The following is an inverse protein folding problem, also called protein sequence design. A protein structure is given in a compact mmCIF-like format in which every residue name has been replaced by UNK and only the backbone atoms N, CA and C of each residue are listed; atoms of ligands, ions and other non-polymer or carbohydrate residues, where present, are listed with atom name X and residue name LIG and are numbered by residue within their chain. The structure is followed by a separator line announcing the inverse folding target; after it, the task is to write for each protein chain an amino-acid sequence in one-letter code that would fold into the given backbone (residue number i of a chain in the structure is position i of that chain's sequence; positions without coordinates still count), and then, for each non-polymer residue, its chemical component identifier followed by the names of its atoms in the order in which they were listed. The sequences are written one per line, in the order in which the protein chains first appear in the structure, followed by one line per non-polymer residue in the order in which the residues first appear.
data_IF_074404680211
#
_entry.id   IF_074404680211
#
_cell.length_a   1.000
_cell.length_b   1.000
_cell.length_c   1.000
_cell.angle_alpha   90.00
_cell.angle_beta   90.00
_cell.angle_gamma   90.00
#
_symmetry.space_group_name_H-M   'P 1'
#
loop_
_entity.id
_entity.type
_entity.pdbx_description
1 polymer ?
#
# COMPACT_ATOMS: atom_id res chain seq x y z
N UNK A 1 -0.07 42.11 5.15
CA UNK A 1 -0.97 41.59 3.96
C UNK A 1 -0.62 39.97 3.01
N UNK A 2 0.46 39.64 3.28
CA UNK A 2 0.48 38.21 2.78
C UNK A 2 0.66 37.14 3.61
N UNK A 3 1.50 37.97 4.88
CA UNK A 3 0.82 37.00 6.19
C UNK A 3 -0.50 36.86 6.47
N UNK A 4 -1.36 37.34 6.69
CA UNK A 4 -2.83 37.17 6.31
C UNK A 4 -3.69 36.42 5.58
N UNK A 5 -3.10 36.78 4.04
CA UNK A 5 -3.39 36.09 2.79
C UNK A 5 -2.96 34.25 3.64
N UNK A 6 -1.72 34.24 3.64
CA UNK A 6 -1.87 32.79 3.76
C UNK A 6 -1.94 31.91 5.07
N UNK A 7 -2.29 33.04 6.00
CA UNK A 7 -3.17 32.42 7.56
C UNK A 7 -4.50 32.23 7.02
N UNK A 8 -5.34 32.90 6.45
CA UNK A 8 -6.61 32.66 5.62
C UNK A 8 -6.80 31.50 4.56
N UNK A 9 -5.43 30.88 3.77
CA UNK A 9 -5.48 29.87 2.95
C UNK A 9 -5.19 28.76 3.51
N UNK A 10 -4.36 29.15 5.02
CA UNK A 10 -3.94 27.67 5.73
C UNK A 10 -5.32 27.32 6.51
N UNK A 11 -6.37 28.20 7.24
CA UNK A 11 -7.60 28.12 7.55
C UNK A 11 -8.68 27.51 6.99
N UNK A 12 -8.47 27.95 5.54
CA UNK A 12 -9.42 27.33 4.34
C UNK A 12 -8.82 25.93 3.64
N UNK A 13 -7.59 25.71 4.17
CA UNK A 13 -7.02 24.32 3.70
C UNK A 13 -7.71 23.16 5.04
N UNK A 14 -7.22 23.66 6.07
CA UNK A 14 -8.05 22.90 7.12
C UNK A 14 -9.33 23.26 7.31
N UNK A 15 -10.17 23.77 7.25
CA UNK A 15 -11.73 23.69 7.37
C UNK A 15 -11.95 22.67 6.21
N UNK A 16 -11.75 22.44 4.83
CA UNK A 16 -12.07 21.98 3.77
C UNK A 16 -11.53 20.29 4.29
N UNK A 17 -9.98 20.25 4.89
CA UNK A 17 -9.64 19.31 5.09
C UNK A 17 -10.37 18.54 6.47
N UNK A 18 -10.75 19.23 7.33
CA UNK A 18 -11.82 19.03 8.44
C UNK A 18 -13.15 18.28 7.72
N UNK A 19 -13.51 19.28 6.91
CA UNK A 19 -15.02 18.82 6.50
C UNK A 19 -14.64 17.27 5.68
N UNK A 20 -13.65 17.15 4.64
CA UNK A 20 -13.17 16.36 4.04
C UNK A 20 -13.44 14.92 5.00
N UNK A 21 -12.28 15.57 6.35
CA UNK A 21 -11.82 14.05 6.89
C UNK A 21 -13.21 13.84 7.79
N UNK A 22 -14.31 14.58 7.97
CA UNK A 22 -15.49 14.11 8.62
C UNK A 22 -16.50 13.66 7.34
N UNK A 23 -16.17 13.81 6.14
CA UNK A 23 -16.79 13.42 4.92
C UNK A 23 -16.94 12.12 5.33
N UNK A 24 -17.31 11.18 5.49
CA UNK A 24 -16.77 9.64 5.49
C UNK A 24 -17.33 9.17 4.34
N UNK A 25 -18.17 9.41 3.76
CA UNK A 25 -18.57 8.93 2.50
C UNK A 25 -17.49 9.41 1.06
N UNK A 26 -16.77 9.91 1.11
CA UNK A 26 -16.37 10.47 -0.13
C UNK A 26 -14.88 10.70 -0.46
N UNK A 27 -13.83 10.47 0.64
CA UNK A 27 -13.04 10.30 0.67
C UNK A 27 -12.06 8.99 -0.30
N UNK A 28 -13.32 7.30 -0.33
CA UNK A 28 -12.31 6.87 -1.06
C UNK A 28 -12.72 7.02 -2.18
N UNK A 29 -13.65 7.80 -2.96
CA UNK A 29 -14.25 7.86 -4.57
C UNK A 29 -13.54 9.04 -4.91
N UNK A 30 -12.98 9.97 -4.43
CA UNK A 30 -11.86 11.39 -4.46
C UNK A 30 -10.53 10.53 -5.03
N UNK A 31 -10.18 9.68 -3.83
CA UNK A 31 -8.99 9.19 -3.82
C UNK A 31 -9.12 7.92 -5.52
N UNK A 32 -9.86 7.13 -5.35
CA UNK A 32 -9.76 6.61 -6.91
C UNK A 32 -9.54 7.45 -7.93
N UNK A 33 -9.93 8.78 -8.11
CA UNK A 33 -9.70 9.38 -8.94
C UNK A 33 -8.23 10.20 -9.01
N UNK A 34 -8.42 10.35 -7.73
CA UNK A 34 -6.46 10.90 -7.75
C UNK A 34 -5.42 9.90 -7.92
N UNK A 35 -6.21 8.61 -7.89
CA UNK A 35 -5.07 7.27 -8.21
C UNK A 35 -4.85 7.41 -9.69
N UNK A 36 -5.85 7.54 -10.32
CA UNK A 36 -5.88 7.63 -12.01
C UNK A 36 -5.34 8.91 -12.44
N UNK A 37 -5.50 9.60 -12.15
CA UNK A 37 -4.48 10.64 -12.34
C UNK A 37 -3.39 10.74 -11.80
N UNK A 38 -2.98 10.31 -10.82
CA UNK A 38 -1.41 9.68 -10.66
C UNK A 38 -0.64 9.38 -11.55
N UNK A 39 -1.48 7.82 -12.10
CA UNK A 39 -0.79 7.52 -13.02
C UNK A 39 -0.81 8.10 -14.49
N UNK A 40 -1.74 9.00 -15.06
CA UNK A 40 -1.70 9.75 -15.57
C UNK A 40 -0.46 10.43 -15.52
N UNK A 41 -0.14 11.07 -14.70
CA UNK A 41 0.93 11.94 -14.24
C UNK A 41 2.41 11.46 -14.41
N UNK A 42 2.30 10.14 -13.59
CA UNK A 42 3.80 9.61 -13.87
C UNK A 42 3.72 8.79 -15.33
N UNK A 43 3.10 8.68 -16.19
CA UNK A 43 3.09 7.98 -17.49
C UNK A 43 3.56 9.47 -18.09
N UNK A 44 3.33 10.67 -18.48
CA UNK A 44 3.66 11.75 -18.74
C UNK A 44 4.97 11.97 -18.25
N UNK A 45 5.23 11.89 -17.02
CA UNK A 45 6.61 12.44 -16.59
C UNK A 45 7.42 11.22 -17.15
N UNK A 46 7.06 10.11 -16.65
CA UNK A 46 7.97 9.33 -17.54
C UNK A 46 8.68 9.32 -18.49
N UNK A 47 7.47 9.65 -19.71
CA UNK A 47 7.41 9.42 -20.94
C UNK A 47 8.44 10.87 -21.37
N UNK A 48 8.49 12.00 -20.83
CA UNK A 48 9.01 12.93 -21.02
C UNK A 48 10.94 12.97 -20.13
N UNK A 49 10.57 12.53 -19.40
CA UNK A 49 11.96 12.36 -18.63
C UNK A 49 13.11 11.13 -19.81
N UNK A 50 12.61 9.92 -19.53
CA UNK A 50 12.86 9.27 -20.64
C UNK A 50 13.21 9.33 -21.97
N UNK A 51 12.53 10.22 -22.82
CA UNK A 51 12.88 10.54 -24.15
C UNK A 51 14.31 11.62 -23.92
N UNK A 52 14.15 12.11 -22.64
CA UNK A 52 16.02 13.09 -22.28
C UNK A 52 16.99 12.14 -21.98
N UNK A 53 16.91 11.34 -20.92
CA UNK A 53 17.87 10.77 -20.24
C UNK A 53 18.27 9.21 -21.16
N UNK A 54 17.46 8.49 -21.40
CA UNK A 54 17.38 7.37 -21.74
C UNK A 54 17.66 7.07 -23.30
N UNK A 55 19.15 7.11 -23.62
CA UNK A 55 19.26 6.68 -25.55
C UNK A 55 18.89 5.65 -25.94
N UNK A 56 18.38 4.71 -24.88
CA UNK A 56 17.86 3.48 -25.33
C UNK A 56 16.08 3.51 -25.61
N UNK A 57 15.50 4.09 -24.83
CA UNK A 57 14.17 4.75 -24.94
C UNK A 57 13.61 5.07 -26.22
N UNK A 58 14.40 6.08 -27.06
CA UNK A 58 14.33 6.71 -28.35
C UNK A 58 14.25 5.70 -29.57
N UNK A 59 15.10 4.65 -29.35
CA UNK A 59 15.45 3.32 -29.83
C UNK A 59 14.14 2.81 -30.21
N UNK A 60 13.50 2.39 -29.00
CA UNK A 60 12.72 1.81 -28.96
C UNK A 60 10.94 1.65 -30.07
N UNK A 61 10.38 0.89 -30.32
CA UNK A 61 8.95 0.83 -31.04
C UNK A 61 8.42 1.40 -30.26
N UNK A 62 7.38 1.97 -30.91
CA UNK A 62 6.04 2.89 -30.19
C UNK A 62 5.18 1.72 -29.09
N UNK A 63 5.17 0.67 -29.06
CA UNK A 63 5.17 -0.41 -28.55
C UNK A 63 5.09 -0.53 -26.99
N UNK A 64 6.47 -0.88 -27.33
CA UNK A 64 8.11 -0.87 -26.29
C UNK A 64 8.03 0.28 -25.31
N UNK A 65 7.69 1.67 -25.31
CA UNK A 65 7.85 2.63 -25.09
C UNK A 65 6.06 2.83 -24.28
N UNK A 66 5.12 2.42 -24.56
CA UNK A 66 4.37 2.33 -23.94
C UNK A 66 4.47 1.78 -22.69
N UNK A 67 4.99 0.30 -22.68
CA UNK A 67 4.91 -0.50 -22.44
C UNK A 67 6.37 -0.21 -20.90
N UNK A 68 7.26 0.10 -22.03
CA UNK A 68 7.95 1.18 -20.83
C UNK A 68 7.78 2.09 -19.41
N UNK A 69 6.65 3.16 -20.08
CA UNK A 69 5.96 3.74 -19.42
C UNK A 69 5.15 3.30 -18.42
N UNK A 70 4.37 2.28 -19.20
CA UNK A 70 3.43 1.20 -17.85
C UNK A 70 4.22 0.73 -16.98
N UNK A 71 5.21 -0.12 -17.06
CA UNK A 71 6.08 -0.20 -16.23
C UNK A 71 6.27 1.08 -14.88
N UNK A 72 6.55 1.94 -15.28
CA UNK A 72 7.10 3.25 -14.24
C UNK A 72 5.63 3.33 -13.84
N UNK A 73 4.66 3.66 -14.20
CA UNK A 73 3.20 3.40 -13.53
C UNK A 73 3.25 2.68 -12.18
N UNK A 74 3.41 1.24 -12.78
CA UNK A 74 3.35 -0.11 -12.02
C UNK A 74 4.56 0.33 -10.61
N UNK A 75 5.51 0.22 -11.11
CA UNK A 75 6.67 0.69 -10.37
C UNK A 75 6.41 1.51 -9.06
N UNK A 76 5.72 2.68 -9.59
CA UNK A 76 5.85 4.33 -8.32
C UNK A 76 4.51 3.41 -7.47
N UNK A 77 3.31 3.14 -7.67
CA UNK A 77 2.36 2.27 -7.10
C UNK A 77 2.84 1.31 -6.87
N UNK A 78 3.36 0.18 -6.66
CA UNK A 78 4.35 -1.00 -5.91
C UNK A 78 5.14 -0.39 -5.05
N UNK A 79 5.69 0.38 -5.23
CA UNK A 79 6.73 1.11 -3.95
C UNK A 79 5.40 1.85 -3.01
N UNK A 80 4.78 2.57 -3.34
CA UNK A 80 3.89 3.44 -2.50
C UNK A 80 2.85 2.53 -1.59
N UNK A 81 1.73 1.67 -2.49
CA UNK A 81 0.96 1.00 -1.56
C UNK A 81 1.71 -0.39 -0.81
N UNK A 82 2.72 -1.12 -0.93
CA UNK A 82 3.48 -1.93 -0.52
C UNK A 82 4.60 -1.16 0.93
N UNK A 83 5.00 -0.08 0.68
CA UNK A 83 5.33 0.67 2.03
C UNK A 83 4.15 0.61 2.85
N UNK A 84 2.66 1.67 2.34
CA UNK A 84 2.14 2.02 3.09
C UNK A 84 1.50 0.08 3.72
N UNK A 85 1.19 -0.77 2.98
CA UNK A 85 0.71 -1.86 3.47
C UNK A 85 1.83 -2.58 4.62
N UNK A 86 3.07 -2.45 4.60
CA UNK A 86 3.79 -3.57 5.50
C UNK A 86 3.80 -1.90 6.25
N UNK A 87 3.56 -0.87 6.69
CA UNK A 87 3.28 -0.12 8.07
C UNK A 87 2.37 -0.49 8.84
N UNK A 88 1.36 -0.93 7.91
CA UNK A 88 -0.26 -0.79 8.34
C UNK A 88 -0.26 -2.68 8.69
N UNK A 89 0.68 -3.47 8.33
CA UNK A 89 0.32 -5.04 9.26
C UNK A 89 1.48 -5.15 10.18
N UNK A 90 2.62 -4.41 10.08
CA UNK A 90 3.97 -4.73 10.85
C UNK A 90 4.40 -3.47 11.65
N UNK A 91 3.80 -2.24 11.96
CA UNK A 91 4.24 -1.24 12.24
C UNK A 91 3.50 -0.36 12.98
N UNK A 92 2.03 -0.50 12.54
CA UNK A 92 1.10 0.19 13.44
C UNK A 92 0.07 -0.70 14.25
N UNK A 93 -0.45 0.11 15.22
CA UNK A 93 -0.89 -0.89 15.91
C UNK A 93 -2.63 -1.00 15.05
N UNK A 94 -2.60 -1.07 14.68
CA UNK A 94 -4.14 -1.50 13.72
C UNK A 94 -4.55 -2.39 13.38
N UNK A 95 -4.10 -3.19 13.21
CA UNK A 95 -4.80 -4.84 13.71
C UNK A 95 -3.78 -5.50 14.69
N UNK A 96 -3.63 -5.02 16.13
CA UNK A 96 -3.15 -5.83 17.27
C UNK A 96 -4.67 -5.90 17.62
N UNK A 97 -4.51 -7.41 18.38
CA UNK A 97 -5.61 -7.48 19.07
C UNK A 97 -5.81 -7.39 20.91
N UNK A 98 -4.66 -6.39 21.21
CA UNK A 98 -4.95 -6.25 22.28
C UNK A 98 -5.35 -5.10 22.82
N UNK A 99 -5.48 -4.00 21.51
CA UNK A 99 -5.90 -2.47 22.36
C UNK A 99 -7.70 -2.02 21.60
N UNK A 100 -8.18 -3.07 20.66
CA UNK A 100 -9.47 -2.15 20.30
C UNK A 100 -10.73 -3.29 20.85
N UNK A 101 -10.15 -4.94 20.94
CA UNK A 101 -11.76 -5.68 20.81
C UNK A 101 -12.14 -6.13 19.74
N UNK A 102 -12.05 -4.89 18.95
CA UNK A 102 -12.94 -5.07 17.43
C UNK A 102 -12.05 -6.33 16.57
N UNK A 103 -12.86 -6.54 16.06
CA UNK A 103 -12.27 -8.13 14.77
C UNK A 103 -11.17 -7.68 13.94
N UNK A 104 -10.29 -8.32 13.83
CA UNK A 104 -9.49 -8.10 13.16
C UNK A 104 -9.62 -8.04 11.47
N UNK A 105 -10.57 -8.61 10.93
CA UNK A 105 -11.32 -8.58 10.11
C UNK A 105 -12.01 -7.07 9.36
N UNK A 106 -12.52 -6.38 10.35
CA UNK A 106 -13.10 -5.21 10.31
C UNK A 106 -12.33 -3.95 10.99
N UNK A 107 -12.55 -2.68 10.11
CA UNK A 107 -11.72 -1.49 11.33
C UNK A 107 -12.91 -0.34 10.90
N UNK A 108 -13.76 -0.31 11.70
CA UNK A 108 -14.22 0.82 12.02
C UNK A 108 -14.19 0.70 13.91
N UNK A 109 -13.19 1.82 13.64
CA UNK A 109 -12.98 1.70 14.85
C UNK A 109 -13.93 1.88 16.28
N UNK A 110 -13.71 0.89 17.08
CA UNK A 110 -15.28 1.50 18.06
C UNK A 110 -15.53 2.67 19.12
N UNK A 111 -13.82 2.93 19.04
CA UNK A 111 -13.26 4.29 19.91
C UNK A 111 -13.98 5.08 19.33
N UNK A 112 -14.13 5.26 18.35
CA UNK A 112 -15.12 6.50 17.54
C UNK A 112 -16.42 6.90 18.00
N UNK A 113 -17.26 5.48 18.06
CA UNK A 113 -18.29 5.31 18.84
C UNK A 113 -18.27 5.62 20.25
N UNK A 114 -17.20 4.87 20.78
CA UNK A 114 -17.22 4.59 22.02
C UNK A 114 -16.83 6.02 23.12
N UNK A 115 -15.70 6.86 22.12
CA UNK A 115 -15.79 7.75 22.93
C UNK A 115 -16.62 9.36 23.24
N UNK A 116 -18.27 8.58 22.47
CA UNK A 116 -19.07 9.67 22.02
C UNK A 116 -19.72 9.36 23.75
N UNK A 117 -19.73 7.82 23.97
CA UNK A 117 -20.19 7.48 25.41
C UNK A 117 -19.53 7.54 26.68
N UNK A 118 -18.00 7.68 26.31
CA UNK A 118 -16.76 7.84 27.87
C UNK A 118 -16.73 9.23 27.77
N UNK A 119 -17.04 10.49 26.75
CA UNK A 119 -17.05 11.50 28.05
C UNK A 119 -17.85 11.97 29.05
N UNK A 120 -17.66 10.88 30.11
CA UNK A 120 -18.28 10.90 31.49
C UNK A 120 -17.68 9.78 31.90
N UNK A 121 -16.73 9.80 32.65
CA UNK A 121 -16.12 9.38 34.13
C UNK A 121 -14.71 8.52 33.61
N UNK A 122 -13.85 9.48 34.22
CA UNK A 122 -12.56 9.02 35.03
C UNK A 122 -11.08 8.11 34.55
N UNK A 123 -10.03 9.07 34.60
CA UNK A 123 -8.83 9.11 34.36
C UNK A 123 -8.36 8.42 35.74
N UNK A 124 -7.13 7.32 35.15
CA UNK A 124 -5.90 6.87 36.48
C UNK A 124 -6.33 5.27 36.50
N UNK A 125 -5.25 5.09 35.33
CA UNK A 125 -4.59 3.47 35.74
C UNK A 125 -3.48 3.18 34.49
N UNK A 126 -3.72 3.82 33.63
CA UNK A 126 -2.89 3.66 32.29
C UNK A 126 -1.85 4.12 32.17
N UNK A 127 -0.92 4.73 32.80
CA UNK A 127 0.01 5.54 32.81
C UNK A 127 1.62 4.59 33.25
N UNK A 128 1.20 3.65 33.96
CA UNK A 128 2.35 2.61 34.77
C UNK A 128 2.94 1.64 33.86
N UNK A 129 2.08 1.32 32.58
CA UNK A 129 2.40 -0.03 31.92
C UNK A 129 3.26 0.16 30.77
N UNK A 130 3.66 1.70 30.20
CA UNK A 130 3.62 1.77 28.92
C UNK A 130 5.61 2.23 29.13
N UNK A 131 6.42 2.08 30.49
CA UNK A 131 8.01 2.15 30.26
C UNK A 131 8.94 1.34 29.96
N UNK A 132 8.26 -0.24 29.90
CA UNK A 132 9.14 -1.22 29.80
C UNK A 132 9.50 -2.03 28.24
N UNK A 133 9.28 -1.05 27.74
CA UNK A 133 9.36 -2.20 26.31
C UNK A 133 10.16 -0.68 25.32
N UNK A 134 11.60 -0.38 25.77
CA UNK A 134 12.70 -0.04 24.55
C UNK A 134 13.94 -0.42 24.72
N UNK A 135 14.27 -0.76 23.36
CA UNK A 135 15.41 -1.69 22.78
C UNK A 135 15.11 -2.47 21.74
N UNK A 136 15.61 -1.87 20.24
CA UNK A 136 16.69 -2.85 19.75
C UNK A 136 16.92 -2.73 18.13
N UNK A 137 17.70 -2.22 18.01
CA UNK A 137 18.09 -1.81 16.36
C UNK A 137 17.71 -2.69 15.17
N UNK A 138 17.18 -2.10 13.98
CA UNK A 138 17.24 -3.25 12.89
C UNK A 138 17.52 -1.89 11.21
N UNK A 139 18.11 -1.80 10.41
CA UNK A 139 18.75 -0.88 9.16
C UNK A 139 17.38 -1.00 8.57
N UNK A 140 16.30 -1.94 8.51
CA UNK A 140 15.32 -1.52 7.50
C UNK A 140 14.44 -0.19 8.11
N UNK A 141 14.25 -0.27 9.25
CA UNK A 141 13.73 0.61 10.32
C UNK A 141 14.11 2.05 9.80
N UNK A 142 15.04 2.63 9.26
CA UNK A 142 15.60 3.93 8.84
C UNK A 142 14.83 4.33 7.76
N UNK A 143 14.36 3.85 6.82
CA UNK A 143 13.26 3.97 5.40
C UNK A 143 11.75 4.30 6.12
N UNK A 144 11.49 3.20 7.01
CA UNK A 144 10.09 3.38 7.72
C UNK A 144 9.43 4.62 9.02
N UNK A 145 10.89 4.73 9.69
CA UNK A 145 11.14 5.80 10.55
C UNK A 145 10.86 7.26 9.60
N UNK A 146 11.75 7.35 8.36
CA UNK A 146 11.12 8.71 7.55
C UNK A 146 9.95 8.83 6.85
N UNK A 147 9.09 7.72 6.75
CA UNK A 147 7.86 7.17 6.68
C UNK A 147 6.72 7.80 7.79
N UNK A 148 6.83 7.03 9.02
CA UNK A 148 6.56 7.21 10.23
C UNK A 148 6.86 9.01 10.66
N UNK A 149 8.14 9.45 10.55
CA UNK A 149 8.79 11.17 10.70
C UNK A 149 7.83 11.85 9.42
N UNK A 150 7.42 11.59 8.44
CA UNK A 150 6.48 11.97 7.27
C UNK A 150 5.45 11.94 8.05
N UNK A 151 4.43 11.26 7.97
CA UNK A 151 3.05 10.95 8.70
C UNK A 151 2.81 11.65 9.78
N UNK A 152 4.69 11.88 11.07
CA UNK A 152 4.30 12.59 11.53
C UNK A 152 4.62 14.12 11.70
N UNK A 153 5.00 14.25 10.98
CA UNK A 153 5.51 15.72 10.60
C UNK A 153 4.13 16.25 9.44
N UNK A 154 3.67 15.84 8.86
CA UNK A 154 2.39 15.69 7.95
C UNK A 154 1.52 16.16 9.06
N UNK A 155 1.23 15.27 10.39
CA UNK A 155 0.32 15.45 11.14
C UNK A 155 0.59 16.22 12.07
N UNK A 156 1.78 16.75 12.09
CA UNK A 156 2.44 18.20 12.95
C UNK A 156 2.39 19.37 11.86
N UNK A 157 2.34 19.53 11.00
CA UNK A 157 1.72 20.41 9.50
C UNK A 157 0.83 20.72 10.11
N UNK A 158 -0.83 19.89 10.12
CA UNK A 158 -1.86 19.56 9.43
C UNK A 158 -2.62 19.82 10.51
N UNK A 159 -2.74 20.43 11.81
CA UNK A 159 -3.40 20.61 12.68
C UNK A 159 -2.90 21.91 13.21
N UNK A 160 -3.41 23.23 12.68
CA UNK A 160 -2.50 24.37 13.37
C UNK A 160 -3.16 24.88 14.83
N UNK A 161 -4.76 24.46 14.88
CA UNK A 161 -5.54 24.51 15.86
C UNK A 161 -5.11 24.15 17.77
N UNK A 162 -4.86 22.76 16.93
CA UNK A 162 -4.21 21.78 18.09
C UNK A 162 -2.27 22.34 18.67
N UNK A 163 -1.79 22.63 17.72
CA UNK A 163 -0.56 23.40 17.86
C UNK A 163 -0.32 23.98 18.89
N UNK A 164 -0.62 24.80 19.39
CA UNK A 164 -1.17 26.04 20.86
C UNK A 164 -0.82 24.89 21.64
N UNK A 165 -2.27 23.82 22.15
CA UNK A 165 -2.22 22.66 23.12
C UNK A 165 -1.23 21.50 23.18
N UNK A 166 -0.74 21.37 22.18
CA UNK A 166 0.27 20.14 22.10
C UNK A 166 1.15 20.63 22.55
N UNK A 167 1.74 22.33 21.87
CA UNK A 167 2.90 22.88 21.97
C UNK A 167 3.18 22.60 23.98
N UNK A 168 2.24 22.87 24.08
CA UNK A 168 1.90 23.23 26.05
C UNK A 168 1.88 22.18 26.34
N UNK A 169 1.92 20.57 25.60
CA UNK A 169 1.50 19.44 26.79
C UNK A 169 0.06 19.31 27.12
N UNK A 170 -1.14 20.15 26.85
CA UNK A 170 -2.53 19.86 27.22
C UNK A 170 -3.33 19.10 26.50
N UNK A 171 -3.04 18.28 25.57
CA UNK A 171 -3.91 17.03 24.83
C UNK A 171 -3.53 16.07 25.97
N UNK A 172 -4.88 15.53 26.29
CA UNK A 172 -4.87 14.31 26.90
C UNK A 172 -4.43 13.11 26.01
N UNK A 173 -3.34 12.27 26.59
CA UNK A 173 -3.20 10.55 25.88
C UNK A 173 -4.77 10.63 25.06
N UNK A 174 -5.67 10.50 25.58
CA UNK A 174 -7.05 9.57 24.85
C UNK A 174 -7.25 10.37 23.80
N UNK A 175 -7.28 11.53 23.34
CA UNK A 175 -7.23 12.87 22.25
C UNK A 175 -6.21 12.59 21.58
N UNK A 176 -5.30 12.01 22.14
CA UNK A 176 -3.98 11.64 20.64
C UNK A 176 -4.24 10.33 20.29
N UNK A 177 -4.46 9.59 21.04
CA UNK A 177 -4.07 7.94 20.67
C UNK A 177 -5.96 7.86 19.58
N UNK A 178 -7.06 9.01 19.79
CA UNK A 178 -7.93 8.64 19.19
C UNK A 178 -7.65 9.11 17.68
N UNK A 179 -7.17 10.54 17.54
CA UNK A 179 -6.63 11.02 16.15
C UNK A 179 -5.95 10.10 15.46
N UNK A 180 -5.13 9.40 16.37
CA UNK A 180 -3.85 8.88 15.67
C UNK A 180 -4.35 7.39 14.65
N UNK A 181 -5.81 7.03 15.57
CA UNK A 181 -6.47 5.58 15.23
C UNK A 181 -7.39 5.96 13.85
N UNK A 182 -8.06 7.11 14.31
CA UNK A 182 -8.86 7.70 12.53
C UNK A 182 -7.94 8.03 11.43
N UNK A 183 -6.85 8.60 12.01
CA UNK A 183 -5.56 8.96 10.71
C UNK A 183 -5.46 7.39 9.89
N UNK A 184 -4.93 6.72 10.80
CA UNK A 184 -4.76 5.29 10.33
C UNK A 184 -5.76 4.74 9.50
N UNK A 185 -6.61 4.60 10.01
CA UNK A 185 -8.46 4.26 9.35
C UNK A 185 -8.23 4.65 8.14
N UNK A 186 -8.57 6.12 8.58
CA UNK A 186 -8.62 7.01 6.62
C UNK A 186 -7.67 6.79 5.90
N UNK A 187 -6.41 6.40 5.98
CA UNK A 187 -5.29 6.11 5.06
C UNK A 187 -5.23 4.92 4.79
N UNK A 188 -5.85 3.88 5.27
CA UNK A 188 -5.94 2.08 5.50
C UNK A 188 -7.06 2.62 4.01
N UNK A 189 -8.13 3.47 3.97
CA UNK A 189 -8.82 3.57 3.17
C UNK A 189 -8.54 4.16 1.85
N UNK A 190 -7.62 4.99 2.50
CA UNK A 190 -7.05 5.73 0.90
C UNK A 190 -6.08 5.02 -0.09
N UNK A 191 -5.39 4.01 0.92
CA UNK A 191 -4.48 2.86 0.50
C UNK A 191 -5.37 1.94 -0.81
N UNK A 192 -6.39 1.84 -0.31
CA UNK A 192 -7.32 0.59 -0.93
C UNK A 192 -7.70 1.43 -2.51
N UNK A 193 -8.18 2.77 -2.00
CA UNK A 193 -8.83 3.63 -3.19
C UNK A 193 -8.01 3.97 -4.40
N UNK A 194 -6.77 4.27 -3.56
CA UNK A 194 -5.68 4.45 -4.48
C UNK A 194 -4.98 3.48 -5.43
N UNK A 195 -5.30 2.29 -4.93
CA UNK A 195 -4.69 1.05 -5.48
C UNK A 195 -6.14 0.21 -6.56
N UNK A 196 -7.32 0.94 -6.10
CA UNK A 196 -8.53 0.85 -7.15
C UNK A 196 -8.21 2.20 -8.52
N UNK A 197 -8.17 2.84 -7.81
CA UNK A 197 -7.97 3.66 -9.49
C UNK A 197 -6.15 3.19 -10.44
N UNK A 198 -5.74 2.87 -9.70
CA UNK A 198 -4.34 1.92 -10.37
C UNK A 198 -4.79 0.82 -11.00
N UNK A 199 -5.26 -0.25 -10.19
CA UNK A 199 -5.65 -1.37 -10.95
C UNK A 199 -6.73 -0.61 -12.15
N UNK A 200 -7.86 -0.18 -11.98
CA UNK A 200 -8.24 0.26 -13.29
C UNK A 200 -7.36 0.94 -14.34
N UNK A 201 -6.68 1.62 -14.29
CA UNK A 201 -6.25 2.48 -15.37
C UNK A 201 -4.95 1.55 -15.48
N UNK A 202 -4.45 0.57 -14.92
CA UNK A 202 -3.67 -0.70 -15.57
C UNK A 202 -3.92 -1.63 -16.34
N UNK A 203 -5.29 -2.17 -15.84
CA UNK A 203 -6.10 -2.86 -16.65
C UNK A 203 -6.69 -2.20 -17.80
N UNK A 204 -7.35 -1.43 -17.54
CA UNK A 204 -7.37 -0.58 -18.73
C UNK A 204 -6.34 -0.48 -20.13
N UNK A 205 -5.61 -0.45 -19.80
CA UNK A 205 -3.88 -0.72 -20.89
C UNK A 205 -3.97 -1.94 -21.02
N UNK A 206 -3.73 -2.99 -19.91
CA UNK A 206 -3.56 -4.00 -20.86
C UNK A 206 -4.92 -4.88 -21.77
N UNK A 207 -5.81 -4.29 -21.28
CA UNK A 207 -7.03 -4.98 -22.45
C UNK A 207 -6.95 -3.86 -23.80
N UNK A 208 -6.63 -2.60 -23.66
CA UNK A 208 -6.85 -1.68 -24.79
C UNK A 208 -5.09 -2.14 -25.84
N UNK A 209 -4.12 -3.25 -25.32
CA UNK A 209 -2.79 -3.20 -26.12
C UNK A 209 -3.00 -4.84 -26.09
N UNK A 210 -4.06 -5.23 -25.49
CA UNK A 210 -4.24 -7.42 -25.47
C UNK A 210 -3.55 -7.25 -26.94
N UNK A 211 -2.79 -8.66 -26.78
CA UNK A 211 -1.72 -9.48 -26.38
C UNK A 211 -0.24 -8.64 -26.35
N UNK A 212 -0.26 -7.50 -26.16
CA UNK A 212 1.09 -6.88 -26.03
C UNK A 212 1.61 -6.54 -24.91
N UNK A 213 0.65 -6.66 -23.67
CA UNK A 213 1.40 -5.60 -22.71
C UNK A 213 1.36 -6.87 -21.25
N UNK A 214 0.86 -7.67 -21.62
CA UNK A 214 0.58 -8.98 -20.54
C UNK A 214 -0.43 -9.99 -22.19
N UNK A 215 0.01 -11.27 -21.30
CA UNK A 215 -1.03 -12.66 -21.26
C UNK A 215 -2.14 -12.55 -20.69
N UNK A 216 -2.94 -13.79 -20.55
CA UNK A 216 -3.98 -13.39 -19.96
C UNK A 216 -4.23 -14.07 -17.97
N UNK A 217 -2.74 -14.55 -17.93
CA UNK A 217 -2.40 -14.71 -16.69
C UNK A 217 -2.04 -13.00 -15.49
N UNK A 218 -1.93 -11.86 -16.75
CA UNK A 218 -1.85 -10.53 -16.12
C UNK A 218 -3.37 -10.10 -15.73
N UNK A 219 -4.27 -10.01 -16.93
CA UNK A 219 -5.40 -9.75 -17.09
C UNK A 219 -5.62 -10.37 -15.77
N UNK A 220 -5.90 -11.81 -15.46
CA UNK A 220 -6.65 -12.40 -14.62
C UNK A 220 -6.43 -11.60 -12.78
N UNK A 221 -4.82 -12.02 -13.26
CA UNK A 221 -4.47 -10.97 -11.59
C UNK A 221 -5.01 -9.75 -11.16
N UNK A 222 -5.29 -8.74 -12.36
CA UNK A 222 -5.80 -7.29 -11.88
C UNK A 222 -7.04 -7.48 -11.93
N UNK A 223 -7.91 -8.31 -12.45
CA UNK A 223 -9.23 -8.56 -12.40
C UNK A 223 -9.42 -9.16 -10.91
N UNK A 224 -8.43 -10.03 -10.57
CA UNK A 224 -9.12 -10.69 -9.07
C UNK A 224 -8.57 -9.50 -8.07
N UNK A 225 -7.27 -9.02 -8.25
CA UNK A 225 -6.63 -8.31 -7.11
C UNK A 225 -7.56 -6.67 -7.23
N UNK A 226 -8.20 -6.36 -8.39
CA UNK A 226 -9.33 -5.14 -8.40
C UNK A 226 -10.40 -5.35 -7.24
N UNK A 227 -11.03 -6.41 -7.45
CA UNK A 227 -12.01 -6.85 -7.07
C UNK A 227 -12.18 -7.24 -5.72
N UNK A 228 -11.19 -7.71 -4.95
CA UNK A 228 -10.77 -7.70 -3.16
C UNK A 228 -10.29 -6.50 -3.00
N UNK A 229 -9.88 -5.71 -3.58
CA UNK A 229 -9.40 -4.62 -3.10
C UNK A 229 -10.70 -3.64 -2.91
N UNK A 230 -11.24 -3.31 -4.05
CA UNK A 230 -12.22 -2.37 -4.29
C UNK A 230 -13.61 -2.90 -2.95
N UNK A 231 -14.13 -4.27 -2.51
CA UNK A 231 -14.38 -4.68 -2.15
C UNK A 231 -14.48 -4.06 -0.58
N UNK A 232 -12.57 -4.66 -0.17
CA UNK A 232 -11.73 -4.00 1.47
C UNK A 232 -12.50 -2.33 1.03
N UNK A 233 -12.68 -1.64 0.07
CA UNK A 233 -12.70 -0.05 0.18
C UNK A 233 -13.75 0.08 0.73
N UNK A 234 -14.57 -0.67 0.23
CA UNK A 234 -16.45 -0.34 -0.06
C UNK A 234 -16.73 -0.69 1.23
N UNK A 235 -16.54 -1.83 2.01
CA UNK A 235 -16.84 -2.27 3.29
C UNK A 235 -15.78 -2.04 4.52
N UNK A 236 -14.78 -1.93 3.98
CA UNK A 236 -14.13 -2.14 5.18
C UNK A 236 -13.51 -3.45 5.93
N UNK A 237 -14.23 -4.29 5.16
CA UNK A 237 -13.75 -6.23 5.56
C UNK A 237 -12.61 -6.31 5.16
N UNK A 238 -11.73 -6.93 5.94
CA UNK A 238 -10.77 -8.15 4.95
C UNK A 238 -9.25 -7.27 4.90
N UNK A 239 -9.69 -5.87 5.39
CA UNK A 239 -8.62 -4.95 5.01
C UNK A 239 -7.02 -5.31 5.27
N UNK A 240 -6.85 -6.03 6.43
CA UNK A 240 -5.75 -6.15 7.01
C UNK A 240 -4.24 -7.84 5.37
N UNK A 241 -5.73 -9.09 5.14
CA UNK A 241 -5.63 -9.96 4.06
C UNK A 241 -5.27 -8.88 2.92
N UNK A 242 -6.09 -7.72 2.40
CA UNK A 242 -5.86 -7.28 1.45
C UNK A 242 -4.25 -6.53 1.67
N UNK A 243 -3.99 -5.89 2.59
CA UNK A 243 -2.81 -5.37 3.07
C UNK A 243 -1.55 -6.18 2.79
N UNK A 244 -2.02 -7.81 3.41
CA UNK A 244 -0.80 -8.54 3.36
C UNK A 244 -0.43 -9.18 1.78
N UNK A 245 -1.88 -9.16 0.87
CA UNK A 245 -1.86 -9.27 -0.71
C UNK A 245 -0.83 -8.25 -1.19
N UNK A 246 -1.06 -7.16 -0.67
CA UNK A 246 -0.56 -5.79 -1.36
C UNK A 246 0.83 -5.93 -1.29
N UNK A 247 1.43 -5.93 0.31
CA UNK A 247 3.09 -6.43 0.45
C UNK A 247 3.93 -7.08 -0.83
N UNK A 248 3.13 -8.45 -1.38
CA UNK A 248 3.64 -8.79 -2.48
C UNK A 248 3.92 -7.99 -4.04
N UNK A 249 3.67 -6.79 -3.63
CA UNK A 249 4.20 -5.74 -4.78
C UNK A 249 5.45 -5.37 -4.08
N UNK A 250 5.80 -5.84 -3.45
CA UNK A 250 7.39 -5.56 -2.97
C UNK A 250 8.51 -6.28 -4.38
N UNK A 251 7.83 -7.19 -4.66
CA UNK A 251 8.37 -7.84 -6.12
C UNK A 251 8.60 -6.97 -7.57
N UNK A 252 7.13 -6.08 -8.01
CA UNK A 252 7.09 -5.74 -8.92
C UNK A 252 8.18 -4.64 -9.14
N UNK A 253 8.63 -3.60 -8.87
CA UNK A 253 9.94 -2.92 -9.15
C UNK A 253 11.05 -4.14 -9.57
N UNK A 254 11.82 -5.23 -8.86
CA UNK A 254 12.59 -5.99 -9.31
C UNK A 254 12.41 -6.42 -10.56
N UNK A 255 11.58 -7.15 -10.60
CA UNK A 255 10.83 -7.92 -11.99
C UNK A 255 10.61 -6.30 -13.23
N UNK A 256 9.82 -5.18 -13.15
CA UNK A 256 10.29 -4.23 -14.22
C UNK A 256 11.56 -3.35 -14.14
N UNK A 257 12.59 -3.64 -13.21
CA UNK A 257 13.80 -3.45 -13.40
C UNK A 257 14.84 -4.32 -14.17
N UNK A 258 14.18 -5.55 -14.31
CA UNK A 258 15.08 -6.61 -14.95
C UNK A 258 14.28 -6.29 -16.54
N UNK A 259 13.52 -6.27 -16.73
CA UNK A 259 12.63 -5.71 -18.60
C UNK A 259 13.42 -4.77 -18.11
N UNK A 260 13.72 -3.59 -17.76
CA UNK A 260 14.39 -2.13 -17.61
C UNK A 260 15.76 -2.83 -18.74
N UNK A 261 16.22 -3.09 -17.92
CA UNK A 261 17.75 -3.91 -18.57
C UNK A 261 17.58 -4.76 -19.54
N UNK A 262 16.45 -5.65 -19.91
CA UNK A 262 16.40 -6.86 -20.81
C UNK A 262 16.53 -5.42 -22.17
N UNK A 263 15.47 -4.61 -22.40
CA UNK A 263 15.15 -4.35 -23.42
C UNK A 263 16.43 -2.93 -23.78
N UNK A 264 16.93 -2.63 -22.38
CA UNK A 264 18.44 -1.83 -22.87
C UNK A 264 19.52 -2.64 -22.83
N UNK A 265 19.09 -4.01 -23.55
CA UNK A 265 20.58 -5.07 -24.17
C UNK A 265 21.51 -5.62 -23.17
N UNK A 266 20.90 -5.33 -21.70
CA UNK A 266 22.42 -5.07 -20.50
C UNK A 266 21.81 -6.76 -19.97
N UNK A 267 21.32 -8.20 -20.61
CA UNK A 267 21.32 -8.65 -20.06
C UNK A 267 22.40 -9.71 -19.53
N UNK A 268 23.67 -9.71 -19.75
CA UNK A 268 24.95 -10.01 -19.72
C UNK A 268 25.59 -8.91 -18.50
N UNK A 269 24.79 -8.37 -17.89
CA UNK A 269 25.58 -7.73 -17.09
C UNK A 269 25.66 -7.74 -15.53
N UNK A 270 26.57 -7.25 -14.83
CA UNK A 270 26.74 -8.22 -13.53
C UNK A 270 24.89 -7.53 -12.58
N UNK A 271 24.85 -6.54 -13.11
CA UNK A 271 23.18 -6.00 -12.77
C UNK A 271 22.36 -6.36 -12.53
N UNK A 272 21.83 -7.48 -14.40
CA UNK A 272 20.71 -8.57 -14.53
C UNK A 272 21.15 -9.63 -13.45
N UNK A 273 22.33 -9.83 -13.27
CA UNK A 273 22.46 -11.06 -12.61
C UNK A 273 22.13 -10.42 -11.23
N UNK A 274 22.74 -9.73 -10.40
CA UNK A 274 22.13 -9.65 -9.18
C UNK A 274 20.35 -9.06 -8.95
N UNK A 275 20.18 -8.91 -10.30
CA UNK A 275 18.70 -7.92 -10.03
C UNK A 275 17.96 -9.60 -9.81
N UNK A 276 18.27 -10.62 -11.08
CA UNK A 276 17.66 -11.74 -11.04
C UNK A 276 17.53 -12.42 -9.37
N UNK A 277 18.70 -12.55 -8.83
CA UNK A 277 19.38 -13.45 -7.31
C UNK A 277 18.26 -12.64 -5.95
N UNK A 278 18.37 -11.14 -6.60
CA UNK A 278 17.10 -10.35 -5.40
C UNK A 278 15.61 -10.63 -5.82
N UNK A 279 15.02 -10.62 -7.08
CA UNK A 279 13.86 -11.23 -7.33
C UNK A 279 13.51 -12.42 -6.45
N UNK A 280 14.45 -13.51 -6.82
CA UNK A 280 14.06 -14.91 -6.14
C UNK A 280 14.15 -14.69 -4.54
N UNK A 281 14.59 -14.05 -4.32
CA UNK A 281 14.77 -13.82 -2.49
C UNK A 281 13.29 -13.31 -2.33
N UNK A 282 13.04 -12.15 -2.99
CA UNK A 282 12.13 -11.20 -2.62
C UNK A 282 10.89 -11.86 -3.24
N UNK A 283 10.90 -12.89 -4.31
CA UNK A 283 9.49 -13.71 -4.54
C UNK A 283 9.19 -14.55 -3.33
N UNK A 284 10.18 -15.10 -2.98
CA UNK A 284 10.00 -16.45 -1.88
C UNK A 284 9.97 -15.79 -0.80
N UNK A 285 10.05 -14.75 -0.47
CA UNK A 285 9.53 -14.13 1.02
C UNK A 285 8.19 -13.30 0.67
N UNK A 286 8.30 -12.71 -0.12
CA UNK A 286 7.00 -11.53 -0.28
C UNK A 286 5.57 -12.34 -0.90
N UNK A 287 5.58 -13.45 -1.84
CA UNK A 287 4.95 -14.56 -2.50
C UNK A 287 4.88 -15.88 -2.19
N UNK A 288 5.83 -16.31 -1.46
CA UNK A 288 5.17 -18.01 -0.80
C UNK A 288 5.41 -18.04 0.24
N UNK A 289 6.31 -17.28 1.12
CA UNK A 289 6.21 -17.16 2.61
C UNK A 289 5.39 -16.48 2.98
N UNK A 290 5.10 -15.04 2.50
CA UNK A 290 3.76 -14.34 2.91
C UNK A 290 2.12 -15.06 2.67
N UNK A 291 1.95 -15.74 1.45
CA UNK A 291 0.78 -16.26 1.12
C UNK A 291 0.78 -17.78 2.54
N UNK A 292 1.43 -18.27 2.60
CA UNK A 292 1.47 -19.24 3.25
C UNK A 292 1.25 -18.83 4.84
N UNK A 293 1.28 -17.75 5.20
CA UNK A 293 1.50 -16.99 6.72
C UNK A 293 -0.34 -16.66 6.54
N UNK A 294 -0.70 -16.24 5.31
CA UNK A 294 -2.24 -15.46 4.89
C UNK A 294 -3.12 -16.79 5.46
N UNK A 295 -2.50 -17.93 4.54
CA UNK A 295 -3.95 -19.13 4.78
C UNK A 295 -3.79 -19.39 6.02
N UNK A 296 -2.12 -19.18 6.90
CA UNK A 296 -2.31 -19.63 8.14
C UNK A 296 -3.23 -18.74 9.17
N UNK A 297 -2.88 -17.52 9.30
CA UNK A 297 -3.64 -16.58 9.79
C UNK A 297 -4.86 -16.37 9.54
N UNK A 298 -5.57 -16.87 8.30
CA UNK A 298 -7.00 -16.99 8.09
C UNK A 298 -7.80 -18.42 8.74
N UNK A 299 -7.19 -19.57 8.83
CA UNK A 299 -7.19 -20.41 9.66
C UNK A 299 -7.51 -20.21 10.59
N UNK A 300 -6.79 -19.59 11.93
CA UNK A 300 -6.52 -19.40 13.05
C UNK A 300 -7.80 -18.19 13.18
N UNK A 301 -8.52 -17.51 12.36
CA UNK A 301 -8.92 -16.12 12.61
C UNK A 301 -10.55 -16.54 11.97
N UNK A 302 -10.80 -18.19 11.63
CA UNK A 302 -12.01 -18.38 10.90
C UNK A 302 -13.11 -18.13 11.17
N UNK A 303 -13.16 -17.85 13.07
CA UNK A 303 -14.38 -17.57 13.31
C UNK A 303 -14.78 -15.82 13.37
N UNK A 304 -13.86 -14.93 12.90
CA UNK A 304 -13.39 -13.97 12.69
C UNK A 304 -13.89 -13.28 11.03
N UNK A 305 -13.58 -14.24 10.33
CA UNK A 305 -14.02 -14.21 8.64
C UNK A 305 -15.13 -14.83 8.68
N UNK A 306 -15.56 -15.98 9.16
CA UNK A 306 -17.54 -15.77 9.19
C UNK A 306 -18.30 -14.40 9.45
N UNK A 307 -17.84 -13.98 10.14
CA UNK A 307 -18.56 -12.91 10.59
C UNK A 307 -18.69 -11.63 9.39
N UNK A 308 -17.67 -12.02 8.75
CA UNK A 308 -17.99 -10.46 7.45
C UNK A 308 -19.19 -10.98 6.31
N UNK A 309 -19.17 -10.42 5.54
CA UNK A 309 -20.54 -10.87 4.53
C UNK A 309 -20.23 -11.74 3.17
N UNK A 310 -21.25 -12.57 3.40
CA UNK A 310 -20.97 -14.26 2.49
C UNK A 310 -20.29 -13.70 1.14
N UNK A 311 -20.30 -12.72 0.89
CA UNK A 311 -19.42 -12.36 -0.56
C UNK A 311 -17.74 -11.54 -0.34
N UNK A 312 -17.65 -11.23 1.29
CA UNK A 312 -15.99 -11.22 1.49
C UNK A 312 -15.57 -12.25 2.16
N UNK A 313 -16.34 -13.17 2.35
CA UNK A 313 -16.09 -14.83 3.28
C UNK A 313 -15.79 -15.24 1.69
N UNK A 314 -16.52 -15.24 0.70
CA UNK A 314 -15.95 -15.73 -0.94
C UNK A 314 -14.45 -15.09 -1.25
N UNK A 315 -14.28 -13.82 -0.81
CA UNK A 315 -13.01 -12.77 -1.23
C UNK A 315 -11.80 -13.42 -1.19
N UNK A 316 -11.76 -13.59 0.61
CA UNK A 316 -10.99 -13.89 1.36
C UNK A 316 -10.81 -15.30 1.28
N UNK A 317 -11.55 -16.23 0.85
CA UNK A 317 -11.25 -17.55 0.70
C UNK A 317 -10.23 -17.67 -0.46
N UNK A 318 -11.09 -17.32 -1.84
CA UNK A 318 -11.03 -17.59 -3.29
C UNK A 318 -10.08 -16.59 -3.73
N UNK A 319 -9.92 -15.50 -3.74
CA UNK A 319 -8.58 -14.72 -4.47
C UNK A 319 -7.56 -14.90 -4.09
N UNK A 320 -7.09 -15.20 -2.53
CA UNK A 320 -5.56 -15.75 -2.17
C UNK A 320 -4.81 -16.83 -2.56
N UNK A 321 -5.96 -17.97 -3.10
CA UNK A 321 -6.29 -19.37 -3.87
C UNK A 321 -5.40 -19.03 -4.99
N UNK A 322 -6.15 -18.19 -6.11
CA UNK A 322 -6.09 -17.69 -7.13
C UNK A 322 -4.64 -17.13 -7.49
N UNK A 323 -4.77 -16.25 -6.54
CA UNK A 323 -3.11 -15.30 -6.12
C UNK A 323 -2.17 -16.57 -6.43
N UNK A 324 -2.12 -17.52 -5.26
CA UNK A 324 -1.13 -18.23 -4.56
C UNK A 324 -0.72 -19.11 -5.68
N UNK A 325 -1.79 -19.97 -7.02
CA UNK A 325 -1.32 -20.59 -8.14
C UNK A 325 -0.52 -19.83 -8.89
N UNK A 326 -0.87 -18.75 -9.49
CA UNK A 326 -0.36 -17.65 -9.94
C UNK A 326 1.05 -17.55 -9.56
N UNK A 327 1.31 -17.28 -7.97
CA UNK A 327 2.17 -17.02 -7.48
C UNK A 327 3.55 -18.29 -7.89
N UNK A 328 3.12 -19.54 -7.79
CA UNK A 328 3.70 -20.95 -7.63
C UNK A 328 4.01 -20.83 -9.33
N UNK A 329 3.47 -20.53 -10.12
CA UNK A 329 3.78 -20.78 -11.87
C UNK A 329 4.62 -19.58 -11.71
N UNK A 330 4.79 -18.66 -11.58
CA UNK A 330 5.85 -17.15 -11.58
C UNK A 330 7.29 -17.49 -11.18
N UNK A 331 7.10 -18.24 -9.92
CA UNK A 331 8.64 -18.59 -8.82
C UNK A 331 9.23 -19.74 -10.04
N UNK A 332 8.25 -20.60 -10.25
CA UNK A 332 8.67 -21.52 -11.22
C UNK A 332 9.72 -20.93 -12.40
N UNK A 333 8.79 -20.18 -13.21
CA UNK A 333 9.51 -19.63 -14.15
C UNK A 333 11.25 -18.71 -13.97
N UNK A 334 11.07 -17.76 -12.63
CA UNK A 334 11.83 -16.81 -12.36
C UNK A 334 13.35 -18.20 -11.57
N UNK A 335 12.80 -19.23 -10.80
CA UNK A 335 13.83 -20.32 -10.43
C UNK A 335 14.50 -20.84 -11.82
N UNK A 336 13.71 -21.44 -13.04
CA UNK A 336 14.27 -21.75 -13.98
C UNK A 336 15.30 -20.76 -14.73
N UNK A 337 14.38 -19.49 -14.64
CA UNK A 337 15.38 -18.25 -15.68
C UNK A 337 16.56 -18.61 -14.59
N UNK A 338 16.88 -18.18 -13.18
CA UNK A 338 17.66 -18.46 -12.51
C UNK A 338 18.88 -19.33 -12.68
N UNK A 339 18.51 -20.64 -13.02
CA UNK A 339 19.35 -22.06 -13.43
C UNK A 339 19.95 -21.81 -14.32
N UNK A 340 19.33 -20.95 -15.48
CA UNK A 340 20.27 -20.82 -16.78
C UNK A 340 20.82 -19.57 -16.58
N UNK A 341 20.75 -18.58 -15.70
CA UNK A 341 21.41 -17.80 -15.51
C UNK A 341 23.20 -18.20 -15.40
N UNK A 342 22.90 -18.61 -14.77
CA UNK A 342 24.03 -19.16 -13.45
C UNK A 342 24.75 -20.39 -13.87
N UNK A 343 24.09 -21.31 -14.48
CA UNK A 343 24.77 -22.49 -15.36
C UNK A 343 25.49 -21.87 -17.23
N UNK A 344 25.37 -20.56 -17.43
CA UNK A 344 25.97 -19.87 -18.44
C UNK A 344 27.56 -19.48 -17.95
N UNK A 345 27.48 -18.76 -16.81
CA UNK A 345 29.20 -18.75 -16.00
C UNK A 345 29.95 -19.28 -15.90
N UNK A 346 30.01 -20.79 -15.62
CA UNK A 346 30.41 -21.52 -15.79
C UNK A 346 30.81 -22.26 -17.33
#
# INVERSE_FOLDING_TARGET
MIAMAMKSYQNHAELLLKEYLLADPLIPYTSIVGGIFACKMVYDLTNLFSDVYFKSYSSLTKLQRIEWNNRAISTFHAVFIATMSLYFVFCSDLFSDQIHGDLVTFQSSALSTFALGLCNGREESAYNFLLAHQGQNFLVLDLIFHVSDIIEFVFLALSSSDRNDMIQGKLSISTREYWKAKFLEQSLFGNCSVSVGYFISDLGMIIWFYPSLGGMEYVIHHFFSMIAVAYSMLTGEGQLYTCMVLISETTTPGINLRWYLDIAGMKRSKAYLVNGVVIFFAWFVARILLFIYLFYHVSLHQDQVKQMHAFGQLIVLVVPVVLSVMNLMWFWKIFKGMKKTLAKQH
#
